data_IF_456682653029
#
_entry.id   IF_456682653029
#
_cell.length_a   1.000
_cell.length_b   1.000
_cell.length_c   1.000
_cell.angle_alpha   90.00
_cell.angle_beta   90.00
_cell.angle_gamma   90.00
#
_symmetry.space_group_name_H-M   'P 1'
#
loop_
_entity.id
_entity.type
_entity.pdbx_description
1 polymer ?
#
# COMPACT_ATOMS: atom_id res chain seq x y z
N UNK A 1 -3.85 -8.53 17.53
CA UNK A 1 -2.83 -8.10 16.42
C UNK A 1 -1.06 -8.50 16.63
N UNK A 2 -1.27 -8.01 18.07
CA UNK A 2 0.53 -8.62 18.42
C UNK A 2 0.99 -10.16 19.48
N UNK A 3 -0.51 -11.18 18.64
CA UNK A 3 -0.02 -11.57 19.00
C UNK A 3 1.31 -12.75 17.59
N UNK A 4 0.96 -12.64 16.63
CA UNK A 4 1.78 -13.04 15.37
C UNK A 4 2.59 -12.24 15.34
N UNK A 5 3.58 -11.05 15.52
CA UNK A 5 4.71 -10.77 15.80
C UNK A 5 5.31 -11.51 17.29
N UNK A 6 5.08 -11.80 18.04
CA UNK A 6 5.52 -12.46 18.89
C UNK A 6 5.88 -13.96 19.29
N UNK A 7 4.44 -14.12 18.32
CA UNK A 7 5.02 -16.00 17.23
C UNK A 7 6.07 -15.67 16.77
N UNK A 8 6.00 -14.97 15.76
CA UNK A 8 7.18 -14.83 14.53
C UNK A 8 8.86 -14.77 15.49
N UNK A 9 9.19 -13.81 16.22
CA UNK A 9 10.52 -13.53 16.50
C UNK A 9 10.76 -15.17 17.58
N UNK A 10 9.26 -15.48 18.54
CA UNK A 10 9.80 -16.81 19.17
C UNK A 10 10.11 -17.64 18.29
N UNK A 11 9.63 -18.28 17.96
CA UNK A 11 9.88 -18.87 16.57
C UNK A 11 11.54 -18.95 15.97
N UNK A 12 11.66 -17.53 15.75
CA UNK A 12 13.19 -17.52 14.55
C UNK A 12 14.49 -17.82 15.77
N UNK A 13 13.70 -17.66 17.41
CA UNK A 13 15.18 -17.89 18.65
C UNK A 13 15.30 -19.39 18.65
N UNK A 14 14.54 -19.96 18.05
CA UNK A 14 14.55 -21.44 18.60
C UNK A 14 14.36 -22.50 17.60
N UNK A 15 14.62 -22.36 16.36
CA UNK A 15 14.77 -23.07 15.59
C UNK A 15 16.40 -23.59 14.65
N UNK A 16 17.04 -23.36 15.71
CA UNK A 16 18.67 -23.81 15.67
C UNK A 16 18.89 -23.25 14.22
N UNK A 17 18.46 -23.12 13.51
CA UNK A 17 19.03 -22.03 11.78
C UNK A 17 20.07 -20.92 12.33
N UNK A 18 20.98 -20.97 11.50
CA UNK A 18 21.86 -19.62 11.33
C UNK A 18 21.15 -18.30 11.95
N UNK A 19 21.60 -17.36 12.61
CA UNK A 19 21.39 -16.23 13.35
C UNK A 19 20.40 -15.61 11.98
N UNK A 20 21.08 -15.74 10.74
CA UNK A 20 19.93 -14.55 9.73
C UNK A 20 19.55 -15.52 9.00
N UNK A 21 18.69 -16.71 8.73
CA UNK A 21 18.32 -17.37 7.78
C UNK A 21 16.54 -17.70 8.40
N UNK A 22 15.44 -17.98 8.23
CA UNK A 22 13.78 -18.46 8.36
C UNK A 22 13.61 -19.17 7.56
N UNK A 23 12.79 -20.30 7.85
CA UNK A 23 12.29 -21.47 7.30
C UNK A 23 11.00 -20.59 6.67
N UNK A 24 10.93 -21.54 5.22
CA UNK A 24 9.50 -20.81 4.55
C UNK A 24 7.90 -20.78 4.90
N UNK A 25 8.11 -21.61 5.76
CA UNK A 25 6.69 -21.68 7.01
C UNK A 25 6.79 -20.09 7.42
N UNK A 26 8.06 -19.89 8.14
CA UNK A 26 7.54 -18.66 8.43
C UNK A 26 8.14 -17.39 7.93
N UNK A 27 8.89 -17.46 6.98
CA UNK A 27 8.35 -16.18 5.77
C UNK A 27 6.62 -16.35 4.93
N UNK A 28 6.91 -17.51 4.92
CA UNK A 28 4.90 -17.15 4.72
C UNK A 28 4.33 -16.78 4.87
N UNK A 29 4.48 -17.21 6.88
CA UNK A 29 3.30 -16.78 7.81
C UNK A 29 3.30 -15.10 8.30
N UNK A 30 4.88 -14.65 7.81
CA UNK A 30 4.99 -13.07 7.62
C UNK A 30 4.37 -12.50 6.33
N UNK A 31 4.77 -12.78 5.21
CA UNK A 31 4.95 -12.29 3.75
C UNK A 31 2.74 -12.98 3.34
N UNK A 32 2.11 -13.67 3.82
CA UNK A 32 1.36 -14.16 3.33
C UNK A 32 -0.05 -13.30 3.76
N UNK A 33 0.02 -12.50 4.16
CA UNK A 33 -1.03 -11.62 4.63
C UNK A 33 -1.77 -10.99 3.58
N UNK A 34 -2.89 -11.57 3.50
CA UNK A 34 -4.45 -11.16 2.42
C UNK A 34 -4.18 -11.01 1.31
N UNK A 35 -3.43 -12.23 0.85
CA UNK A 35 -3.37 -12.44 -0.77
C UNK A 35 -4.03 -13.38 -1.55
N UNK A 36 -4.97 -13.09 -2.61
CA UNK A 36 -5.03 -14.18 -3.62
C UNK A 36 -4.27 -14.85 -4.68
N UNK A 37 -3.60 -14.67 -4.46
CA UNK A 37 -2.45 -15.41 -5.71
C UNK A 37 -1.23 -15.76 -4.79
N UNK A 38 -1.36 -15.84 -3.18
CA UNK A 38 -0.20 -16.86 -2.55
C UNK A 38 -0.11 -17.97 -2.91
N UNK A 39 -1.47 -18.80 -3.15
CA UNK A 39 -1.33 -20.67 -3.15
C UNK A 39 -0.76 -20.57 -4.55
N UNK A 40 -0.91 -20.07 -5.99
CA UNK A 40 -0.62 -19.50 -7.02
C UNK A 40 0.97 -19.76 -7.32
N UNK A 41 1.79 -18.57 -6.69
CA UNK A 41 2.69 -18.12 -6.68
C UNK A 41 3.90 -19.57 -5.83
N UNK A 42 3.25 -20.01 -4.65
CA UNK A 42 3.51 -21.24 -3.99
C UNK A 42 3.47 -22.33 -4.45
N UNK A 43 2.49 -22.70 -6.12
CA UNK A 43 2.70 -23.97 -6.61
C UNK A 43 3.39 -23.21 -7.69
N UNK A 44 3.70 -22.23 -8.37
CA UNK A 44 4.78 -21.89 -8.97
C UNK A 44 6.13 -21.87 -8.71
N UNK A 45 6.72 -21.93 -7.43
CA UNK A 45 7.73 -22.47 -6.84
C UNK A 45 7.96 -24.03 -6.49
N UNK A 46 6.83 -24.88 -6.64
CA UNK A 46 6.57 -25.91 -6.14
C UNK A 46 7.22 -26.34 -4.70
N UNK A 47 6.29 -25.08 -3.63
CA UNK A 47 6.80 -25.31 -2.49
C UNK A 47 5.71 -25.21 -1.18
N UNK A 48 5.89 -26.09 -0.88
CA UNK A 48 4.84 -26.60 0.35
C UNK A 48 4.92 -25.23 1.55
N UNK A 49 3.57 -24.72 1.78
CA UNK A 49 3.62 -23.70 2.98
C UNK A 49 3.82 -24.06 4.31
N UNK A 50 3.67 -25.84 4.28
CA UNK A 50 3.79 -26.40 5.72
C UNK A 50 5.34 -27.20 5.94
N UNK A 51 6.26 -26.58 4.49
CA UNK A 51 7.57 -27.27 4.80
C UNK A 51 8.63 -25.95 5.74
N UNK A 52 9.26 -27.00 6.25
CA UNK A 52 10.19 -26.54 7.62
C UNK A 52 11.55 -26.16 6.97
N UNK A 53 11.55 -26.51 5.57
CA UNK A 53 13.23 -26.12 4.77
C UNK A 53 13.19 -24.39 5.18
N UNK A 54 14.80 -24.63 5.03
CA UNK A 54 15.40 -23.18 5.48
C UNK A 54 15.55 -22.50 4.01
N UNK A 55 15.00 -20.68 3.57
CA UNK A 55 15.49 -20.04 2.78
C UNK A 55 16.50 -20.13 3.21
N UNK A 56 18.07 -20.28 1.61
CA UNK A 56 19.13 -20.40 1.79
C UNK A 56 19.16 -19.10 1.37
N UNK A 57 18.81 -17.75 1.43
CA UNK A 57 19.41 -15.90 1.62
C UNK A 57 19.64 -15.58 2.86
N UNK A 58 20.87 -14.83 3.03
CA UNK A 58 21.18 -14.55 4.45
C UNK A 58 20.61 -13.13 4.31
N UNK A 59 20.22 -13.16 5.58
CA UNK A 59 19.93 -11.70 6.26
C UNK A 59 17.86 -11.30 5.77
N UNK A 60 17.25 -12.97 5.59
CA UNK A 60 15.82 -12.61 5.73
C UNK A 60 15.00 -12.66 6.59
N UNK A 61 15.74 -13.05 7.80
CA UNK A 61 14.76 -12.93 9.35
C UNK A 61 14.73 -11.20 9.31
N UNK A 62 15.62 -10.24 9.31
CA UNK A 62 15.84 -9.13 9.37
C UNK A 62 14.82 -7.95 8.55
N UNK A 63 15.22 -8.58 7.36
CA UNK A 63 14.27 -8.51 6.72
C UNK A 63 12.55 -8.73 6.90
N UNK A 64 12.32 -9.79 7.66
CA UNK A 64 10.75 -9.95 7.88
C UNK A 64 10.61 -9.36 9.07
N UNK A 65 11.05 -8.66 9.81
CA UNK A 65 11.12 -8.37 10.91
C UNK A 65 10.97 -6.89 10.46
N UNK A 66 12.01 -6.05 9.89
CA UNK A 66 11.15 -4.76 9.38
C UNK A 66 9.95 -4.77 8.30
N UNK A 67 9.96 -5.64 7.41
CA UNK A 67 8.18 -5.93 7.61
C UNK A 67 6.98 -5.63 8.29
N UNK A 68 7.43 -6.54 9.46
CA UNK A 68 6.65 -6.84 10.49
C UNK A 68 6.56 -5.53 11.47
N UNK A 69 7.62 -5.06 11.43
CA UNK A 69 7.45 -3.65 12.16
C UNK A 69 6.65 -2.68 10.99
N UNK A 70 7.10 -2.55 9.72
CA UNK A 70 6.55 -1.47 8.98
C UNK A 70 4.52 -1.69 8.87
N UNK A 71 4.37 -3.02 8.73
CA UNK A 71 3.00 -3.35 8.60
C UNK A 71 2.20 -3.39 10.36
N UNK A 72 2.81 -3.17 11.21
CA UNK A 72 2.66 -2.53 12.26
C UNK A 72 2.42 -0.92 13.10
N UNK A 73 3.42 -0.42 12.09
CA UNK A 73 3.27 1.17 12.56
C UNK A 73 2.10 1.64 11.50
N UNK A 74 1.37 1.09 9.95
CA UNK A 74 0.34 1.47 9.02
C UNK A 74 -0.22 0.87 9.09
N UNK A 75 -1.52 1.03 9.07
CA UNK A 75 -2.65 0.39 8.18
C UNK A 75 -2.96 0.90 7.01
N UNK A 76 -2.91 0.07 5.96
CA UNK A 76 -2.97 0.30 4.41
C UNK A 76 -4.33 -0.17 3.91
N UNK A 77 -5.29 0.75 3.20
CA UNK A 77 -6.04 0.58 3.05
C UNK A 77 -6.51 1.10 1.55
N UNK A 78 -7.01 0.14 0.47
CA UNK A 78 -6.91 0.93 -1.02
C UNK A 78 -8.76 0.96 -1.17
N UNK A 79 -9.50 2.39 -1.57
CA UNK A 79 -10.40 2.66 -1.08
C UNK A 79 -11.25 2.43 -2.75
N UNK A 80 -11.99 1.99 -3.15
CA UNK A 80 -13.14 2.17 -4.97
C UNK A 80 -13.78 3.16 -4.54
N UNK A 81 -13.49 4.57 -5.48
CA UNK A 81 -14.18 5.90 -5.26
C UNK A 81 -13.63 5.99 -7.14
N UNK A 82 -14.89 6.76 -7.25
CA UNK A 82 -15.34 7.58 -8.76
C UNK A 82 -14.29 8.92 -8.33
N UNK A 83 -14.05 9.30 -9.90
CA UNK A 83 -13.01 10.04 -10.44
C UNK A 83 -13.38 11.25 -9.99
N UNK A 84 -15.24 11.76 -10.49
CA UNK A 84 -15.72 12.65 -10.37
C UNK A 84 -16.12 13.10 -8.45
N UNK A 85 -16.05 11.83 -7.88
CA UNK A 85 -15.97 12.18 -5.75
C UNK A 85 -14.93 12.25 -5.11
N UNK A 86 -13.80 12.79 -5.47
CA UNK A 86 -12.82 13.06 -5.23
C UNK A 86 -12.51 15.09 -5.48
N UNK A 87 -12.74 15.27 -4.52
CA UNK A 87 -12.78 16.80 -4.44
C UNK A 87 -11.54 17.72 -3.61
N UNK A 88 -10.49 18.25 -4.12
CA UNK A 88 -9.83 19.37 -3.63
C UNK A 88 -10.45 20.46 -2.55
N UNK A 89 -9.74 19.85 -1.28
CA UNK A 89 -10.76 21.10 -0.53
C UNK A 89 -9.87 22.52 -0.36
N UNK A 90 -8.65 21.92 -0.12
CA UNK A 90 -7.79 23.13 0.14
C UNK A 90 -5.83 22.84 -1.26
N UNK A 91 -5.31 23.86 -1.47
CA UNK A 91 -4.09 23.41 -1.39
C UNK A 91 -2.97 24.05 -0.64
N UNK A 92 -2.00 22.69 0.51
CA UNK A 92 -1.57 23.07 1.42
C UNK A 92 0.21 23.68 0.47
N UNK A 93 1.18 23.95 1.87
CA UNK A 93 2.14 24.37 1.44
C UNK A 93 3.15 22.76 1.36
N UNK A 94 4.71 23.13 0.98
CA UNK A 94 4.82 22.16 1.17
C UNK A 94 4.55 20.53 -0.25
N UNK A 95 3.61 21.48 -1.68
CA UNK A 95 3.18 20.56 -2.71
C UNK A 95 2.27 19.37 -2.15
N UNK A 96 1.65 19.53 -1.13
CA UNK A 96 0.53 18.88 -0.67
C UNK A 96 -0.84 19.42 -0.67
N UNK A 97 -2.15 18.73 -0.51
CA UNK A 97 -3.21 18.76 -0.62
C UNK A 97 -4.17 18.34 0.20
N UNK A 98 -5.31 18.38 0.46
CA UNK A 98 -6.17 18.22 1.21
C UNK A 98 -7.64 18.02 0.38
N UNK A 99 -7.98 16.63 0.33
CA UNK A 99 -9.19 16.15 -1.05
C UNK A 99 -10.05 15.57 0.26
N UNK A 100 -11.13 15.84 -0.03
CA UNK A 100 -12.48 15.10 0.55
C UNK A 100 -13.05 13.53 -0.65
N UNK A 101 -12.66 12.65 0.02
CA UNK A 101 -13.25 11.25 -1.28
C UNK A 101 -14.75 10.89 -0.21
N UNK A 102 -15.48 11.08 -1.61
CA UNK A 102 -17.07 10.74 -1.19
C UNK A 102 -17.64 9.29 -1.61
N UNK A 103 -18.54 8.43 -1.47
CA UNK A 103 -18.94 7.59 -1.41
C UNK A 103 -18.59 6.14 -1.45
N UNK A 104 -17.73 6.65 -0.42
CA UNK A 104 -16.67 5.58 0.35
C UNK A 104 -17.57 3.89 0.81
N UNK A 105 -17.31 2.72 0.09
CA UNK A 105 -17.94 1.78 0.59
C UNK A 105 -17.08 0.18 1.03
N UNK A 106 -15.80 1.15 1.32
CA UNK A 106 -15.31 0.29 2.23
C UNK A 106 -16.15 0.09 3.69
N UNK A 107 -15.66 -1.28 4.01
CA UNK A 107 -16.71 -1.57 5.32
C UNK A 107 -16.04 -1.12 6.60
N UNK A 108 -14.98 -1.14 6.71
CA UNK A 108 -13.66 -0.72 7.38
C UNK A 108 -13.93 0.93 7.81
N UNK A 109 -13.89 1.46 6.87
CA UNK A 109 -13.67 3.10 6.84
C UNK A 109 -15.46 3.73 7.74
N UNK A 110 -16.79 3.08 6.97
CA UNK A 110 -17.85 3.13 7.17
C UNK A 110 -17.97 2.59 8.37
N UNK A 111 -17.56 2.16 8.98
CA UNK A 111 -17.48 0.95 10.72
C UNK A 111 -17.21 1.93 11.69
N UNK A 112 -16.20 2.85 11.32
CA UNK A 112 -14.99 3.26 11.79
C UNK A 112 -15.57 5.47 11.90
N UNK A 113 -15.88 5.25 10.88
CA UNK A 113 -16.15 6.97 10.92
C UNK A 113 -17.90 7.24 10.96
N UNK A 114 -18.10 6.37 10.19
CA UNK A 114 -20.17 6.55 10.25
C UNK A 114 -19.94 7.63 9.18
N UNK A 115 -19.61 7.63 8.11
CA UNK A 115 -19.47 8.78 7.33
C UNK A 115 -19.24 7.62 5.61
N UNK A 116 -19.58 7.93 4.59
CA UNK A 116 -19.07 7.81 3.44
C UNK A 116 -18.38 8.36 2.82
N UNK A 117 -17.66 10.08 3.65
CA UNK A 117 -16.85 10.32 2.91
C UNK A 117 -15.97 10.54 3.96
N UNK A 118 -14.61 11.22 3.27
CA UNK A 118 -13.43 11.04 3.87
C UNK A 118 -11.97 12.35 3.65
N UNK A 119 -11.79 12.97 5.03
CA UNK A 119 -10.68 14.18 4.51
C UNK A 119 -9.29 13.32 4.32
N UNK A 120 -8.47 13.58 3.63
CA UNK A 120 -7.09 12.97 3.03
C UNK A 120 -6.06 14.11 2.73
N UNK A 121 -5.16 14.18 3.13
CA UNK A 121 -4.17 14.59 2.92
C UNK A 121 -2.73 13.86 2.12
N UNK A 122 -2.26 14.40 1.10
CA UNK A 122 -1.86 13.71 -0.57
C UNK A 122 -0.25 13.92 0.52
N UNK A 123 0.27 12.43 -0.03
CA UNK A 123 1.55 12.22 -0.18
C UNK A 123 2.41 12.04 -1.39
N UNK A 124 3.39 11.82 -1.48
CA UNK A 124 3.86 11.36 -2.83
C UNK A 124 3.62 12.03 -4.05
N UNK A 125 3.15 11.41 -5.03
CA UNK A 125 2.72 11.92 -6.28
C UNK A 125 0.94 12.01 -6.58
N UNK A 126 0.26 11.48 -5.63
CA UNK A 126 -1.21 11.63 -5.13
C UNK A 126 -1.91 12.87 -5.45
N UNK A 127 -1.21 14.05 -5.04
CA UNK A 127 -1.83 15.17 -5.44
C UNK A 127 -1.68 15.47 -7.42
N UNK A 128 -0.81 15.31 -7.73
CA UNK A 128 -0.89 14.77 -9.16
C UNK A 128 -1.37 13.87 -9.84
N UNK A 129 -1.41 13.42 -9.23
CA UNK A 129 -2.46 11.99 -9.85
C UNK A 129 -3.75 12.24 -9.91
N UNK A 130 -4.51 13.02 -8.66
CA UNK A 130 -5.53 13.26 -8.81
C UNK A 130 -5.78 14.94 -9.49
N UNK A 131 -5.36 15.83 -9.73
CA UNK A 131 -5.39 17.03 -10.47
C UNK A 131 -5.08 16.38 -11.94
N UNK A 132 -3.98 15.43 -12.54
CA UNK A 132 -4.20 15.12 -13.97
C UNK A 132 -5.18 14.50 -14.41
N UNK A 133 -6.29 14.03 -13.80
CA UNK A 133 -7.72 13.47 -14.65
C UNK A 133 -7.95 14.52 -15.20
N UNK A 134 -7.90 15.64 -15.14
CA UNK A 134 -8.56 16.99 -15.84
C UNK A 134 -7.47 18.01 -16.08
N UNK A 135 -6.01 17.36 -16.32
CA UNK A 135 -4.76 18.04 -16.92
C UNK A 135 -4.54 19.13 -15.67
N UNK A 136 -5.30 19.53 -14.40
CA UNK A 136 -4.74 20.58 -13.53
C UNK A 136 -3.64 20.82 -12.59
N UNK A 137 -2.99 19.97 -12.76
CA UNK A 137 -2.18 19.91 -11.40
C UNK A 137 -1.21 21.17 -11.74
N UNK A 138 -0.58 21.45 -12.51
CA UNK A 138 0.20 22.95 -13.12
C UNK A 138 -0.82 24.03 -12.81
N UNK A 139 -2.37 24.32 -13.14
CA UNK A 139 -3.11 25.11 -13.38
C UNK A 139 -3.11 25.22 -11.43
N UNK A 140 -3.30 24.32 -10.69
CA UNK A 140 -3.07 24.25 -9.43
C UNK A 140 -2.24 24.69 -7.87
N UNK A 141 -1.28 24.34 -9.05
CA UNK A 141 0.15 24.62 -8.28
C UNK A 141 0.44 26.35 -8.47
N UNK A 142 0.07 26.72 -9.59
CA UNK A 142 0.04 28.36 -10.21
C UNK A 142 -1.10 29.13 -9.38
N UNK A 143 -2.32 28.59 -9.43
CA UNK A 143 -3.36 28.99 -8.22
C UNK A 143 -3.08 29.35 -6.73
N UNK A 144 -2.20 28.32 -6.68
CA UNK A 144 -1.77 28.67 -4.67
C UNK A 144 -0.85 29.13 -4.77
N UNK A 145 0.07 29.41 -5.74
CA UNK A 145 1.33 30.24 -5.75
C UNK A 145 1.08 32.12 -5.76
N UNK A 146 0.09 31.78 -6.73
CA UNK A 146 -0.80 33.27 -7.14
C UNK A 146 -1.69 33.99 -6.13
N UNK A 147 -2.12 32.79 -5.29
CA UNK A 147 -3.12 33.10 -4.16
C UNK A 147 -4.39 33.17 -4.45
N UNK A 148 -4.70 32.69 -5.99
CA UNK A 148 -6.10 32.75 -6.97
C UNK A 148 -7.09 31.22 -6.15
N UNK A 149 -7.33 31.35 -4.88
CA UNK A 149 -7.97 30.25 -4.25
C UNK A 149 -9.47 30.13 -4.90
N UNK A 150 -10.09 30.75 -5.08
CA UNK A 150 -11.80 31.30 -5.11
C UNK A 150 -11.40 30.33 -7.21
N UNK A 151 -10.60 31.01 -7.74
CA UNK A 151 -10.41 31.17 -9.04
C UNK A 151 -10.33 29.11 -9.23
N UNK A 152 -9.24 28.79 -7.95
CA UNK A 152 -9.54 27.14 -8.33
C UNK A 152 -10.92 26.38 -7.36
N UNK A 153 -11.62 27.31 -7.05
CA UNK A 153 -12.74 26.35 -6.26
C UNK A 153 -13.84 26.36 -7.53
N UNK A 154 -14.03 28.07 -8.51
CA UNK A 154 -15.06 27.85 -9.27
C UNK A 154 -14.23 26.64 -10.46
N UNK A 155 -13.15 26.40 -10.47
CA UNK A 155 -13.04 25.93 -11.72
C UNK A 155 -13.23 23.82 -11.40
N UNK A 156 -12.92 23.56 -9.98
CA UNK A 156 -13.49 22.69 -9.58
C UNK A 156 -14.81 22.52 -9.67
N UNK A 157 -15.64 23.63 -9.34
CA UNK A 157 -16.98 22.97 -9.20
C UNK A 157 -17.36 23.24 -10.64
N UNK A 158 -16.70 24.08 -11.43
CA UNK A 158 -17.43 23.67 -13.06
C UNK A 158 -16.92 21.94 -13.84
N UNK A 159 -15.91 21.57 -13.63
CA UNK A 159 -15.71 20.55 -13.57
C UNK A 159 -16.52 19.55 -13.06
N UNK A 160 -16.85 19.39 -11.70
CA UNK A 160 -17.62 18.87 -10.90
C UNK A 160 -18.77 18.77 -11.64
N UNK A 161 -19.41 19.82 -11.97
CA UNK A 161 -20.90 19.71 -12.45
C UNK A 161 -21.17 19.66 -13.77
N UNK A 162 -20.39 19.61 -14.75
CA UNK A 162 -19.66 18.96 -16.16
C UNK A 162 -19.01 18.17 -16.67
N UNK A 163 -18.35 17.37 -15.76
CA UNK A 163 -17.89 15.79 -15.89
C UNK A 163 -19.31 14.49 -15.42
N UNK A 164 -18.98 13.90 -16.47
CA UNK A 164 -20.31 12.42 -16.85
C UNK A 164 -19.18 11.73 -16.70
N UNK A 165 -17.22 11.69 -16.07
CA UNK A 165 -16.87 10.79 -15.78
C UNK A 165 -17.14 9.70 -14.57
N UNK A 166 -17.90 8.51 -14.92
CA UNK A 166 -18.51 7.83 -13.89
C UNK A 166 -17.49 6.38 -13.79
N UNK A 167 -15.68 6.66 -13.96
CA UNK A 167 -15.08 5.87 -13.97
C UNK A 167 -14.45 6.21 -12.57
N UNK A 168 -14.38 4.51 -12.32
CA UNK A 168 -13.73 4.06 -10.83
C UNK A 168 -11.90 4.31 -11.19
N UNK A 169 -11.47 4.56 -9.91
CA UNK A 169 -9.84 4.82 -9.55
C UNK A 169 -9.94 4.13 -8.27
N UNK A 170 -8.61 3.78 -7.95
CA UNK A 170 -8.24 3.09 -6.42
C UNK A 170 -7.31 4.11 -5.44
N UNK A 171 -8.09 4.64 -4.53
CA UNK A 171 -7.12 5.79 -3.67
C UNK A 171 -6.49 5.20 -2.63
N UNK A 172 -5.16 4.94 -2.50
CA UNK A 172 -4.22 4.30 -1.85
C UNK A 172 -4.23 4.99 -0.84
N UNK A 173 -4.51 4.53 0.39
CA UNK A 173 -4.78 5.07 1.83
C UNK A 173 -3.60 4.47 2.81
N UNK A 174 -3.15 5.61 3.32
CA UNK A 174 -2.60 4.52 4.51
C UNK A 174 -2.52 6.09 6.04
N UNK A 175 -2.93 4.62 7.02
CA UNK A 175 -2.97 5.57 8.16
C UNK A 175 -1.69 5.48 9.16
N UNK A 176 -0.93 5.84 9.99
CA UNK A 176 -0.45 5.64 10.95
C UNK A 176 -0.87 5.15 12.16
N UNK A 177 -0.72 4.62 12.84
CA UNK A 177 -1.50 4.23 13.73
C UNK A 177 -1.86 5.11 14.88
N UNK A 178 -0.92 5.90 15.04
CA UNK A 178 -0.83 6.78 16.12
C UNK A 178 -1.11 8.32 15.50
N UNK A 179 -1.86 8.06 14.81
CA UNK A 179 -2.75 9.26 13.86
C UNK A 179 -3.62 9.05 13.55
N UNK A 180 -4.94 10.16 13.46
CA UNK A 180 -6.60 9.91 13.14
C UNK A 180 -6.38 9.98 11.54
N UNK A 181 -5.52 10.81 11.24
CA UNK A 181 -5.51 11.00 9.47
C UNK A 181 -5.17 10.11 8.36
N UNK A 182 -5.87 9.69 7.68
CA UNK A 182 -5.30 8.81 5.88
C UNK A 182 -4.85 9.93 5.45
N UNK A 183 -3.68 9.40 5.05
CA UNK A 183 -2.75 9.99 4.16
C UNK A 183 -3.11 9.04 2.58
N UNK A 184 -3.18 10.35 1.51
CA UNK A 184 -4.01 9.59 0.33
C UNK A 184 -2.32 9.35 -0.38
N UNK A 185 -2.08 8.00 -0.84
CA UNK A 185 -0.48 7.98 -1.39
C UNK A 185 0.08 7.77 -2.63
N UNK A 186 -1.21 7.31 -3.56
CA UNK A 186 -1.24 7.42 -4.61
C UNK A 186 -2.42 7.04 -5.34
N UNK A 187 -3.30 7.53 -6.41
CA UNK A 187 -4.59 7.15 -7.46
C UNK A 187 -4.49 6.23 -8.65
N UNK A 188 -5.04 4.99 -8.39
CA UNK A 188 -4.36 4.37 -10.17
C UNK A 188 -5.86 3.93 -10.61
N UNK A 189 -5.45 3.50 -11.64
CA UNK A 189 -7.03 2.81 -12.37
C UNK A 189 -7.20 1.87 -12.07
N UNK A 190 -8.39 1.57 -11.38
CA UNK A 190 -9.47 0.65 -11.06
C UNK A 190 -9.14 -0.73 -11.82
N UNK A 191 -8.87 -0.79 -13.31
CA UNK A 191 -8.79 -1.90 -14.17
C UNK A 191 -7.06 -2.38 -13.81
N UNK A 192 -6.52 -1.29 -14.56
CA UNK A 192 -5.00 -1.36 -14.76
C UNK A 192 -3.82 -1.87 -13.80
N UNK A 193 -4.37 -1.78 -12.44
CA UNK A 193 -3.77 -1.63 -11.37
C UNK A 193 -4.18 -2.92 -10.65
N UNK A 194 -3.58 -4.09 -10.18
CA UNK A 194 -3.40 -4.93 -9.10
C UNK A 194 -2.61 -4.57 -7.98
N UNK A 195 -3.23 -4.55 -7.07
CA UNK A 195 -2.17 -4.45 -5.62
C UNK A 195 -1.56 -5.67 -5.14
N UNK A 196 -0.31 -6.32 -5.65
CA UNK A 196 0.58 -7.52 -5.08
C UNK A 196 0.77 -7.00 -3.89
N UNK A 197 0.90 -5.85 -3.17
CA UNK A 197 1.68 -4.99 -2.14
C UNK A 197 2.96 -5.58 -2.03
N UNK A 198 3.42 -4.83 -1.06
CA UNK A 198 5.17 -5.49 -0.76
C UNK A 198 5.56 -6.52 -0.85
N UNK A 199 4.37 -7.18 0.75
CA UNK A 199 4.33 -8.68 1.21
C UNK A 199 4.90 -9.52 -0.07
N UNK A 200 4.01 -9.26 -1.09
CA UNK A 200 3.88 -10.29 -2.01
C UNK A 200 5.18 -10.00 -2.67
N UNK A 201 5.66 -9.37 -3.20
CA UNK A 201 6.79 -8.66 -4.07
C UNK A 201 7.88 -9.36 -3.33
N UNK A 202 8.15 -9.42 -2.22
CA UNK A 202 8.80 -9.82 -1.41
C UNK A 202 9.22 -11.19 -0.79
N UNK A 203 8.25 -11.86 -1.03
CA UNK A 203 7.68 -13.08 -0.84
C UNK A 203 8.17 -14.15 -2.76
N UNK A 204 7.94 -13.42 -3.72
CA UNK A 204 8.41 -13.98 -5.01
C UNK A 204 9.56 -13.72 -4.98
N UNK A 205 10.30 -12.81 -4.36
CA UNK A 205 11.96 -12.31 -4.95
C UNK A 205 12.71 -13.29 -3.69
N UNK A 206 12.38 -13.07 -2.45
CA UNK A 206 12.56 -14.44 -1.94
C UNK A 206 12.86 -15.87 -2.51
N UNK A 207 11.34 -16.44 -2.95
CA UNK A 207 11.93 -17.66 -3.51
C UNK A 207 12.21 -17.89 -4.68
N UNK A 208 12.07 -16.85 -5.37
CA UNK A 208 13.46 -16.72 -6.69
C UNK A 208 14.71 -17.21 -6.65
N UNK A 209 15.08 -16.23 -5.18
CA UNK A 209 16.33 -16.38 -5.17
C UNK A 209 17.17 -17.43 -4.22
N UNK A 210 16.24 -18.08 -3.48
CA UNK A 210 16.74 -19.23 -2.61
C UNK A 210 16.72 -20.41 -3.75
N UNK A 211 15.45 -20.69 -4.96
CA UNK A 211 15.85 -21.59 -5.68
C UNK A 211 16.96 -21.34 -6.77
N UNK A 212 17.25 -20.14 -7.23
CA UNK A 212 18.75 -19.81 -7.24
C UNK A 212 19.53 -20.32 -7.03
N UNK A 213 19.68 -20.00 -5.15
CA UNK A 213 20.97 -20.30 -4.44
C UNK A 213 21.05 -21.88 -4.50
N UNK A 214 19.97 -22.36 -4.26
CA UNK A 214 19.83 -24.04 -4.77
C UNK A 214 20.77 -24.35 -5.97
N UNK A 215 20.15 -24.33 -6.76
CA UNK A 215 21.01 -24.32 -8.18
C UNK A 215 22.17 -23.71 -8.46
N UNK A 216 22.77 -23.09 -8.16
CA UNK A 216 23.63 -22.31 -8.28
C UNK A 216 25.13 -22.92 -7.87
N UNK A 217 24.71 -22.65 -6.23
CA UNK A 217 25.60 -23.28 -4.59
C UNK A 217 25.88 -21.98 -4.83
N UNK A 218 25.87 -20.80 -4.94
CA UNK A 218 26.51 -19.51 -4.71
C UNK A 218 25.47 -18.49 -3.68
N UNK A 219 26.02 -18.06 -2.48
CA UNK A 219 25.63 -17.32 -1.48
C UNK A 219 25.01 -15.83 -2.25
N UNK A 220 23.25 -16.18 -0.86
CA UNK A 220 23.50 -14.71 -1.87
C UNK A 220 22.76 -14.31 -0.39
N UNK A 221 22.78 -12.77 -0.10
CA UNK A 221 22.46 -12.30 0.75
C UNK A 221 21.29 -11.02 0.50
N UNK A 222 20.87 -10.38 1.41
CA UNK A 222 19.81 -9.70 1.21
C UNK A 222 20.58 -8.42 2.15
#
# INVERSE_FOLDING_TARGET
>A
MGSILKKASRHFQNDGTVQSMATIKNVIAVLSRDNDFMEKVLNSFSVDAEQNSIIQVGNVKSLLEDIAELDDKAEKIDVRVKKKDIYLETMLEDEKALFMLYGITEPRLLKKHKSDSLLVETRYSAKADVLDFNNLSKFANRCRDEHWDELLEHIQDFIRRNTTNEEFCSARLIKLKDEDQYLLRAVTSDTAYKNYGINFSVLVALLAMNQYVIESKDNVYI
#
